data_IF_314411681566
#
_entry.id   IF_314411681566
#
_cell.length_a   1.000
_cell.length_b   1.000
_cell.length_c   1.000
_cell.angle_alpha   90.00
_cell.angle_beta   90.00
_cell.angle_gamma   90.00
#
_symmetry.space_group_name_H-M   'P 1'
#
loop_
_entity.id
_entity.type
_entity.pdbx_description
1 polymer ?
#
# COMPACT_ATOMS: atom_id res chain seq x y z
N UNK A 1 -0.31 -11.28 12.80
CA UNK A 1 -1.36 -9.90 12.50
C UNK A 1 -2.75 -10.37 12.45
N UNK A 2 -3.92 -9.62 12.87
CA UNK A 2 -5.48 -10.23 12.61
C UNK A 2 -5.85 -8.74 12.20
N UNK A 3 -7.08 -9.59 11.95
CA UNK A 3 -8.12 -8.28 11.50
C UNK A 3 -8.02 -7.22 10.45
N UNK A 4 -7.51 -8.37 9.15
CA UNK A 4 -7.42 -8.09 7.82
C UNK A 4 -8.54 -8.21 7.40
N UNK A 5 -9.48 -7.91 6.48
CA UNK A 5 -10.42 -8.11 5.58
C UNK A 5 -10.23 -8.50 4.63
N UNK A 6 -9.77 -7.97 4.02
CA UNK A 6 -9.89 -8.82 2.38
C UNK A 6 -8.22 -8.43 1.99
N UNK A 7 -7.29 -8.79 2.33
CA UNK A 7 -5.95 -8.95 2.02
C UNK A 7 -5.26 -9.16 0.85
N UNK A 8 -4.99 -8.17 -0.04
CA UNK A 8 -4.52 -8.33 -1.80
C UNK A 8 -3.18 -7.70 -1.94
N UNK A 9 -2.80 -7.87 -3.19
CA UNK A 9 -1.76 -7.88 -3.81
C UNK A 9 -0.06 -7.66 -3.01
N UNK A 10 -0.20 -8.91 -2.72
CA UNK A 10 1.09 -9.17 -1.65
C UNK A 10 2.78 -8.73 -2.50
N UNK A 11 3.72 -8.16 -2.21
CA UNK A 11 4.55 -7.58 -2.47
C UNK A 11 5.91 -7.68 -1.45
N UNK A 12 7.23 -8.46 -1.87
CA UNK A 12 8.39 -8.34 -0.88
C UNK A 12 9.33 -7.21 -1.67
N UNK A 13 9.42 -6.32 -0.63
CA UNK A 13 10.02 -5.10 -1.01
C UNK A 13 10.70 -4.15 0.05
N UNK A 14 12.01 -4.24 0.30
CA UNK A 14 13.00 -3.97 1.36
C UNK A 14 12.85 -4.34 2.39
N UNK A 15 12.34 -5.80 2.27
CA UNK A 15 12.79 -6.45 3.27
C UNK A 15 11.50 -7.06 4.31
N UNK A 16 10.47 -6.23 3.93
CA UNK A 16 9.04 -6.45 4.07
C UNK A 16 8.03 -6.95 3.30
N UNK A 17 7.07 -7.77 3.91
CA UNK A 17 5.62 -8.29 3.27
C UNK A 17 4.72 -6.55 3.04
N UNK A 18 4.73 -6.07 1.52
CA UNK A 18 3.72 -5.71 1.38
C UNK A 18 2.33 -5.64 0.96
N UNK A 19 1.34 -5.38 1.35
CA UNK A 19 -0.02 -5.75 1.10
C UNK A 19 -1.41 -4.59 1.13
N UNK A 20 -2.17 -4.87 0.18
CA UNK A 20 -3.50 -4.03 0.54
C UNK A 20 -4.23 -4.56 1.52
N UNK A 21 -5.14 -4.27 1.83
CA UNK A 21 -6.13 -4.51 2.99
C UNK A 21 -7.27 -3.63 2.23
N UNK A 22 -8.05 -4.13 1.14
CA UNK A 22 -8.99 -3.67 0.44
C UNK A 22 -10.48 -3.43 1.47
N UNK A 23 -10.88 -3.97 2.53
CA UNK A 23 -11.68 -3.31 3.24
C UNK A 23 -11.47 -2.30 4.37
N UNK A 24 -9.99 -2.15 4.63
CA UNK A 24 -9.76 -1.17 5.57
C UNK A 24 -9.55 0.43 4.60
N UNK A 25 -9.00 0.16 3.25
CA UNK A 25 -8.41 0.73 1.66
C UNK A 25 -6.88 1.03 3.04
N UNK A 26 -6.34 -0.17 3.33
CA UNK A 26 -5.13 0.42 3.88
C UNK A 26 -3.63 -0.10 2.99
N UNK A 27 -2.42 0.70 2.76
CA UNK A 27 -2.23 -0.28 2.27
C UNK A 27 -0.84 -0.61 3.51
N UNK A 28 -0.48 -2.13 3.78
CA UNK A 28 0.15 -2.36 5.04
C UNK A 28 1.89 -2.65 4.57
N UNK A 29 3.05 -3.02 5.59
CA UNK A 29 4.02 -2.97 5.22
C UNK A 29 4.56 -3.59 6.75
N UNK A 30 4.92 -5.44 6.45
CA UNK A 30 4.67 -6.35 7.97
C UNK A 30 6.08 -6.03 7.59
N UNK A 31 7.12 -6.65 8.51
CA UNK A 31 8.27 -6.75 8.80
C UNK A 31 8.76 -8.52 9.28
N UNK A 32 9.97 -9.25 9.40
CA UNK A 32 10.11 -10.37 9.94
C UNK A 32 9.72 -10.65 10.91
N UNK A 33 9.71 -9.44 11.65
CA UNK A 33 9.53 -9.83 13.29
C UNK A 33 8.02 -9.99 13.80
N UNK A 34 6.88 -9.99 12.60
CA UNK A 34 5.55 -9.50 11.88
C UNK A 34 4.88 -8.52 12.98
N UNK A 35 5.77 -7.26 13.10
CA UNK A 35 5.46 -6.22 13.25
C UNK A 35 5.03 -4.96 12.34
N UNK A 36 3.52 -5.03 12.26
CA UNK A 36 2.55 -4.28 10.73
C UNK A 36 2.81 -2.65 10.66
N UNK A 37 3.12 -2.42 10.33
CA UNK A 37 2.80 -0.53 9.43
C UNK A 37 1.85 -0.18 8.54
N UNK A 38 0.87 0.78 8.78
CA UNK A 38 0.19 1.23 7.39
C UNK A 38 1.02 2.37 7.18
N UNK A 39 1.19 2.29 5.90
CA UNK A 39 2.06 3.09 5.56
C UNK A 39 1.54 4.30 4.59
N UNK A 40 -0.45 3.78 4.22
CA UNK A 40 -1.03 5.28 3.43
C UNK A 40 -2.32 4.45 3.88
N UNK A 41 -3.80 5.13 3.74
CA UNK A 41 -4.56 5.25 3.26
C UNK A 41 -5.15 5.39 1.90
N UNK A 42 -5.86 4.35 1.33
CA UNK A 42 -5.84 4.83 -0.26
C UNK A 42 -7.35 5.65 -0.61
N UNK A 43 -7.47 6.21 -1.16
CA UNK A 43 -8.19 7.17 -1.09
C UNK A 43 -9.24 6.56 -2.01
N UNK A 44 -9.89 5.11 -2.62
CA UNK A 44 -10.90 4.36 -3.02
C UNK A 44 -10.40 2.24 -3.21
N UNK A 45 -11.31 1.75 -3.58
CA UNK A 45 -11.11 0.58 -3.56
C UNK A 45 -11.25 0.17 -5.11
N UNK A 46 -10.48 -0.94 -5.88
CA UNK A 46 -9.74 -1.65 -4.83
C UNK A 46 -7.95 -0.20 -5.26
N UNK A 47 -7.68 -1.15 -4.45
CA UNK A 47 -6.15 -0.28 -4.37
C UNK A 47 -4.86 -1.25 -4.51
N UNK A 48 -4.09 -1.00 -4.97
CA UNK A 48 -2.48 -1.76 -5.17
C UNK A 48 -1.58 -0.40 -5.33
N UNK A 49 -0.43 -1.14 -4.46
CA UNK A 49 1.03 -0.40 -5.10
C UNK A 49 1.78 -0.57 -5.70
N UNK A 50 2.87 -0.32 -6.44
CA UNK A 50 4.15 -0.95 -7.10
C UNK A 50 5.11 0.76 -6.84
N UNK A 51 6.36 0.11 -7.05
CA UNK A 51 7.62 1.40 -6.86
C UNK A 51 7.99 2.08 -8.28
N UNK A 52 8.55 3.39 -8.43
CA UNK A 52 8.87 3.92 -9.24
C UNK A 52 10.76 3.37 -8.94
N UNK A 53 11.43 3.72 -10.27
CA UNK A 53 12.80 2.79 -9.78
C UNK A 53 13.82 4.31 -8.74
N UNK A 54 13.31 4.90 -8.71
CA UNK A 54 13.96 5.91 -7.57
C UNK A 54 13.23 5.44 -6.40
N UNK A 55 12.64 4.21 -5.95
CA UNK A 55 11.65 3.92 -4.52
C UNK A 55 10.79 4.76 -4.39
N UNK A 56 9.66 5.68 -4.77
CA UNK A 56 9.12 6.36 -4.95
C UNK A 56 7.55 5.30 -5.02
N UNK A 57 6.76 5.42 -4.32
CA UNK A 57 5.39 4.20 -3.90
C UNK A 57 4.86 5.20 -4.97
N UNK A 58 4.07 4.14 -6.15
CA UNK A 58 2.51 4.51 -6.52
C UNK A 58 1.82 3.44 -6.32
N UNK A 59 0.56 4.23 -5.90
CA UNK A 59 -0.89 3.90 -5.43
C UNK A 59 -1.63 3.76 -7.01
N UNK A 60 -2.35 2.64 -7.22
CA UNK A 60 -3.38 2.25 -7.92
C UNK A 60 -4.73 2.82 -7.68
N UNK A 61 -5.81 3.74 -7.55
CA UNK A 61 -7.13 4.25 -7.17
C UNK A 61 -8.09 3.75 -8.06
N UNK A 62 -8.20 2.53 -8.14
CA UNK A 62 -8.81 1.75 -9.39
C UNK A 62 -10.56 2.05 -9.33
N UNK A 63 -11.13 2.74 -7.91
CA UNK A 63 -12.64 2.99 -8.01
C UNK A 63 -12.23 4.90 -8.92
N UNK A 64 -11.52 5.36 -8.31
CA UNK A 64 -11.17 6.79 -9.23
C UNK A 64 -10.70 6.79 -10.57
N UNK A 65 -10.24 5.61 -10.99
CA UNK A 65 -9.40 5.74 -12.49
C UNK A 65 -8.04 6.42 -12.72
N UNK A 66 -7.09 6.60 -11.20
CA UNK A 66 -6.35 7.25 -11.16
C UNK A 66 -4.65 6.78 -10.48
N UNK A 67 -4.14 6.95 -10.93
CA UNK A 67 -2.67 6.81 -10.28
C UNK A 67 -1.64 7.51 -9.95
N UNK A 68 -1.79 7.85 -8.38
CA UNK A 68 -1.29 8.53 -7.64
C UNK A 68 0.70 7.92 -7.64
N UNK A 69 1.45 9.08 -7.45
CA UNK A 69 2.56 9.22 -6.59
C UNK A 69 2.36 9.58 -5.48
N UNK A 70 3.10 8.76 -3.92
CA UNK A 70 3.55 9.34 -3.45
C UNK A 70 4.92 9.71 -2.98
N UNK A 71 4.86 11.48 -2.68
CA UNK A 71 5.84 12.10 -2.23
C UNK A 71 6.70 11.78 -1.11
N UNK A 72 8.15 12.06 -1.11
CA UNK A 72 8.79 11.87 0.63
C UNK A 72 8.17 12.70 1.76
N UNK A 73 7.72 13.88 1.41
CA UNK A 73 6.36 14.37 2.36
C UNK A 73 5.27 13.74 2.64
N UNK A 74 5.11 12.49 1.87
CA UNK A 74 3.68 11.41 2.02
C UNK A 74 2.37 11.75 0.83
N UNK A 75 2.27 12.98 0.57
CA UNK A 75 1.34 14.08 -0.32
C UNK A 75 1.20 12.84 -1.22
N UNK A 76 0.14 12.70 -2.34
CA UNK A 76 -0.08 12.02 -3.08
C UNK A 76 -0.46 12.78 -4.21
N UNK A 77 0.25 13.02 -5.26
CA UNK A 77 0.04 13.65 -6.64
C UNK A 77 -0.53 12.73 -8.14
#
# INVERSE_FOLDING_TARGET
MTGISFGEQPRWHEGRLWFSDWGSREVIAVDLEGNSEVILRAPSFPCCVDWLPDGRLLLVSAGDGLLFRREPDGTLV
#
